data_IF_461400598199
#
_entry.id   IF_461400598199
#
_cell.length_a   1.000
_cell.length_b   1.000
_cell.length_c   1.000
_cell.angle_alpha   90.00
_cell.angle_beta   90.00
_cell.angle_gamma   90.00
#
_symmetry.space_group_name_H-M   'P 1'
#
loop_
_entity.id
_entity.type
_entity.pdbx_description
1 polymer ?
#
# COMPACT_ATOMS: atom_id res chain seq x y z
N UNK A 1 -22.45 6.06 25.17
CA UNK A 1 -22.69 7.47 23.58
C UNK A 1 -22.22 6.85 22.07
N UNK A 2 -23.34 7.04 21.37
CA UNK A 2 -23.10 6.40 20.31
C UNK A 2 -21.65 7.45 19.42
N UNK A 3 -20.58 7.08 19.23
CA UNK A 3 -19.31 7.92 18.51
C UNK A 3 -20.08 8.37 17.14
N UNK A 4 -20.28 9.42 17.02
CA UNK A 4 -20.99 9.93 15.49
C UNK A 4 -19.35 9.51 14.70
N UNK A 5 -19.46 8.90 13.72
CA UNK A 5 -18.75 8.42 12.75
C UNK A 5 -18.80 9.49 11.44
N UNK A 6 -17.32 10.58 11.44
CA UNK A 6 -17.44 11.39 10.11
C UNK A 6 -17.59 10.49 8.82
N UNK A 7 -18.95 10.30 8.60
CA UNK A 7 -18.63 9.46 6.92
C UNK A 7 -18.29 10.41 6.19
N UNK A 8 -18.19 11.48 5.75
CA UNK A 8 -17.84 12.50 4.70
C UNK A 8 -16.58 12.56 4.06
N UNK A 9 -15.28 12.26 5.55
CA UNK A 9 -14.05 11.89 5.35
C UNK A 9 -13.59 10.72 4.31
N UNK A 10 -14.77 10.23 4.50
CA UNK A 10 -14.29 8.78 3.03
C UNK A 10 -14.56 9.64 1.88
N UNK A 11 -15.07 10.53 1.23
CA UNK A 11 -15.45 10.88 0.18
C UNK A 11 -14.03 12.05 -0.31
N UNK A 12 -13.68 12.34 0.50
CA UNK A 12 -12.98 13.46 0.19
C UNK A 12 -11.38 13.01 0.03
N UNK A 13 -11.13 11.96 0.48
CA UNK A 13 -9.56 11.24 0.12
C UNK A 13 -9.50 10.13 -0.77
N UNK A 14 -8.53 9.86 -1.19
CA UNK A 14 -8.50 8.12 -1.89
C UNK A 14 -7.43 7.16 -1.03
N UNK A 15 -7.29 8.00 0.25
CA UNK A 15 -7.10 7.17 1.16
C UNK A 15 -8.07 7.13 2.69
N UNK A 16 -8.33 6.13 3.18
CA UNK A 16 -9.67 5.67 4.19
C UNK A 16 -8.40 6.74 4.90
N UNK A 17 -9.96 7.67 6.00
CA UNK A 17 -9.34 8.58 7.02
C UNK A 17 -8.54 7.64 8.12
N UNK A 18 -8.00 7.88 9.20
CA UNK A 18 -7.44 7.56 10.28
C UNK A 18 -8.69 7.49 11.15
N UNK A 19 -8.36 6.35 12.04
CA UNK A 19 -9.53 6.17 13.30
C UNK A 19 -9.76 7.54 14.13
N UNK A 20 -8.96 8.15 13.74
CA UNK A 20 -8.58 9.52 15.27
C UNK A 20 -9.35 10.82 14.61
N UNK A 21 -9.37 10.29 12.88
CA UNK A 21 -9.89 11.54 12.10
C UNK A 21 -11.45 10.98 12.01
N UNK A 22 -11.80 10.03 12.08
CA UNK A 22 -13.39 9.42 11.83
C UNK A 22 -13.63 10.08 13.15
N UNK A 23 -13.89 9.70 14.32
CA UNK A 23 -14.19 9.47 15.62
C UNK A 23 -13.78 10.53 16.94
N UNK A 24 -12.60 11.00 16.53
CA UNK A 24 -11.30 11.79 17.47
C UNK A 24 -10.57 10.45 18.47
N UNK A 25 -9.80 11.10 18.99
CA UNK A 25 -8.45 10.42 19.54
C UNK A 25 -8.68 9.91 20.65
N UNK A 26 -9.81 10.34 21.84
CA UNK A 26 -10.61 9.56 23.09
C UNK A 26 -11.28 8.53 22.31
N UNK A 27 -11.96 8.67 21.56
CA UNK A 27 -12.56 7.91 21.01
C UNK A 27 -12.51 6.48 20.60
N UNK A 28 -11.69 6.77 19.61
CA UNK A 28 -10.47 5.60 19.11
C UNK A 28 -10.05 4.26 19.97
N UNK A 29 -9.75 4.77 20.92
CA UNK A 29 -8.94 3.37 22.10
C UNK A 29 -9.88 2.47 21.99
N UNK A 30 -11.36 2.61 22.56
CA UNK A 30 -11.90 1.49 22.43
C UNK A 30 -12.09 0.72 21.01
N UNK A 31 -11.69 1.20 20.04
CA UNK A 31 -12.41 0.84 18.72
C UNK A 31 -11.35 -0.14 18.44
N UNK A 32 -11.70 -1.51 17.68
CA UNK A 32 -10.74 -2.08 16.77
C UNK A 32 -10.73 -1.97 15.16
N UNK A 33 -9.49 -1.32 14.66
CA UNK A 33 -9.16 -0.70 13.47
C UNK A 33 -8.99 -1.98 12.44
N UNK A 34 -9.69 -2.18 11.39
CA UNK A 34 -9.25 -2.76 10.20
C UNK A 34 -8.98 -2.31 9.12
N UNK A 35 -8.88 -1.04 9.04
CA UNK A 35 -8.43 -0.31 8.06
C UNK A 35 -7.18 0.15 7.92
N UNK A 36 -6.44 -0.25 8.46
CA UNK A 36 -4.76 0.21 8.75
C UNK A 36 -4.46 -1.13 9.18
N UNK A 37 -3.39 -1.59 8.20
CA UNK A 37 -2.42 -2.97 8.85
C UNK A 37 -1.13 -2.38 9.56
N UNK A 38 -1.77 -2.25 10.45
CA UNK A 38 -0.01 -2.15 11.68
C UNK A 38 0.39 -3.26 12.56
N UNK A 39 1.12 -3.11 12.16
CA UNK A 39 2.09 -4.54 13.81
C UNK A 39 2.27 -3.70 14.81
N UNK A 40 1.71 -4.03 15.47
CA UNK A 40 1.56 -3.59 17.33
C UNK A 40 2.64 -4.16 17.68
N UNK A 41 3.42 -4.79 17.34
CA UNK A 41 4.85 -5.62 17.81
C UNK A 41 6.28 -4.44 17.46
N UNK A 42 5.87 -4.16 16.36
CA UNK A 42 7.14 -3.17 16.06
C UNK A 42 6.77 -1.62 15.96
N UNK A 43 7.62 -0.98 15.94
CA UNK A 43 9.53 -1.25 16.69
C UNK A 43 9.24 -2.06 17.93
N UNK A 44 10.36 -2.56 17.65
CA UNK A 44 10.59 -3.22 19.18
C UNK A 44 11.29 -2.82 20.35
N UNK A 45 11.39 -2.98 21.76
CA UNK A 45 11.73 -1.61 22.67
C UNK A 45 13.33 -1.84 22.64
N UNK A 46 14.11 -2.90 21.79
CA UNK A 46 15.43 -2.24 21.67
C UNK A 46 15.22 -1.33 20.29
N UNK A 47 14.67 -1.51 19.48
CA UNK A 47 14.65 -0.24 18.38
C UNK A 47 14.22 1.17 18.78
N UNK A 48 13.47 1.22 19.74
CA UNK A 48 12.71 2.00 20.00
C UNK A 48 14.04 3.14 21.09
N UNK A 49 14.39 2.37 21.78
CA UNK A 49 15.67 2.54 22.81
C UNK A 49 16.92 3.37 21.93
N UNK A 50 17.25 2.48 20.92
CA UNK A 50 18.06 2.60 19.79
C UNK A 50 17.90 4.49 18.98
N UNK A 51 16.71 4.29 18.45
CA UNK A 51 16.25 5.43 17.88
C UNK A 51 15.84 7.26 19.23
N UNK A 52 15.64 6.37 19.99
CA UNK A 52 15.44 7.59 21.08
C UNK A 52 16.82 8.22 21.44
N UNK A 53 17.89 7.53 21.62
CA UNK A 53 19.72 7.21 21.82
C UNK A 53 20.10 8.62 20.40
N UNK A 54 19.51 7.99 19.35
CA UNK A 54 20.25 8.68 18.07
C UNK A 54 19.41 10.05 18.04
N UNK A 55 17.99 10.47 18.09
CA UNK A 55 17.41 11.32 18.00
C UNK A 55 17.51 12.90 17.42
N UNK A 56 18.88 13.38 18.65
CA UNK A 56 19.37 14.52 18.36
C UNK A 56 20.33 14.34 17.51
N UNK A 57 20.66 12.97 16.43
CA UNK A 57 21.28 13.24 15.48
C UNK A 57 20.58 13.28 13.62
N UNK A 58 19.69 12.63 14.22
CA UNK A 58 18.40 12.00 13.12
C UNK A 58 17.85 12.57 12.97
N UNK A 59 17.42 14.15 13.65
CA UNK A 59 17.17 15.02 13.21
C UNK A 59 17.85 16.33 12.83
N UNK A 60 18.86 16.46 12.99
CA UNK A 60 20.05 17.60 12.41
C UNK A 60 20.40 17.21 11.21
N UNK A 61 20.82 15.34 11.09
CA UNK A 61 21.18 15.50 9.42
C UNK A 61 20.04 15.59 8.63
N UNK A 62 20.36 15.59 6.95
CA UNK A 62 19.88 14.87 6.01
C UNK A 62 19.81 13.85 5.94
N UNK A 63 18.56 12.96 5.51
CA UNK A 63 18.43 11.57 5.34
C UNK A 63 19.61 11.29 4.17
N UNK A 64 20.16 9.98 3.69
CA UNK A 64 21.18 9.79 2.53
C UNK A 64 19.58 9.56 1.49
N UNK A 65 20.30 10.51 0.47
CA UNK A 65 19.83 10.71 -1.17
C UNK A 65 19.61 9.58 -1.78
N UNK A 66 20.41 8.63 -1.32
CA UNK A 66 20.93 6.99 -2.08
C UNK A 66 20.22 5.62 -1.37
N UNK A 67 18.87 5.16 -2.10
CA UNK A 67 18.55 4.14 -0.71
C UNK A 67 19.67 2.72 -0.84
N UNK A 68 20.89 3.05 -1.68
CA UNK A 68 22.00 1.99 -2.01
C UNK A 68 22.30 1.14 -0.40
N UNK A 69 22.50 1.90 0.61
CA UNK A 69 22.89 1.07 1.90
C UNK A 69 21.61 0.36 2.64
N UNK A 70 20.59 0.95 2.76
CA UNK A 70 19.16 0.23 3.05
C UNK A 70 18.86 -1.29 1.95
N UNK A 71 19.49 -0.41 0.47
CA UNK A 71 19.02 -1.99 -0.14
C UNK A 71 20.06 -3.14 0.10
N UNK A 72 21.35 -3.08 0.40
CA UNK A 72 22.26 -3.23 0.70
C UNK A 72 21.92 -4.48 1.95
N UNK A 73 21.65 -3.96 3.04
CA UNK A 73 21.16 -4.36 4.69
C UNK A 73 19.70 -5.56 4.26
N UNK A 74 18.71 -4.98 3.11
CA UNK A 74 17.78 -5.59 3.30
C UNK A 74 18.48 -6.68 2.02
N UNK A 75 18.92 -6.72 1.47
CA UNK A 75 19.02 -7.56 0.64
C UNK A 75 19.95 -8.68 1.17
N UNK A 76 20.39 -8.25 2.52
CA UNK A 76 21.55 -9.52 3.22
C UNK A 76 20.28 -10.31 4.13
N UNK A 77 19.66 -9.42 4.64
CA UNK A 77 18.29 -10.13 5.20
C UNK A 77 17.54 -11.43 4.56
N UNK A 78 17.28 -10.59 3.82
CA UNK A 78 16.58 -11.56 2.69
C UNK A 78 17.22 -12.80 1.71
N UNK A 79 18.28 -12.27 1.71
CA UNK A 79 19.64 -13.58 1.01
C UNK A 79 19.44 -13.55 -0.56
N UNK A 80 19.02 -12.13 -0.99
CA UNK A 80 19.04 -11.71 -2.52
C UNK A 80 20.39 -10.88 -2.96
N UNK A 81 20.40 -11.04 -4.36
CA UNK A 81 20.88 -10.28 -4.94
C UNK A 81 20.45 -8.15 -4.66
N UNK A 82 21.28 -7.04 -4.58
CA UNK A 82 21.01 -5.90 -3.70
C UNK A 82 20.23 -5.33 -5.16
N UNK A 83 20.86 -5.83 -6.61
CA UNK A 83 20.35 -5.45 -7.77
C UNK A 83 18.96 -5.67 -8.09
N UNK A 84 18.59 -6.40 -7.56
CA UNK A 84 16.91 -7.22 -8.06
C UNK A 84 16.15 -6.68 -6.60
N UNK A 85 16.62 -5.59 -5.90
CA UNK A 85 15.73 -4.79 -4.57
C UNK A 85 15.56 -3.23 -5.14
N UNK A 86 14.39 -3.05 -5.37
CA UNK A 86 13.60 -1.43 -5.27
C UNK A 86 12.75 -1.06 -3.68
N UNK A 87 13.98 -0.28 -3.00
CA UNK A 87 12.99 0.11 -2.27
C UNK A 87 12.06 1.90 -2.55
N UNK A 88 10.96 1.94 -1.81
CA UNK A 88 10.34 3.13 -2.13
C UNK A 88 9.64 3.33 -0.82
N UNK A 89 9.08 4.73 -0.49
CA UNK A 89 8.44 5.36 0.37
C UNK A 89 7.00 4.48 0.52
N UNK A 90 6.76 3.36 0.61
CA UNK A 90 5.60 2.51 0.88
C UNK A 90 5.44 2.19 -0.63
N UNK A 91 4.30 1.10 -0.45
CA UNK A 91 3.87 0.44 -1.87
C UNK A 91 3.14 1.73 -2.77
N UNK A 92 2.73 2.87 -2.39
CA UNK A 92 2.16 3.73 -3.15
C UNK A 92 3.19 4.24 -4.72
N UNK A 93 4.61 4.60 -4.13
CA UNK A 93 5.83 4.85 -4.54
C UNK A 93 5.88 3.49 -5.57
N UNK A 94 6.43 2.85 -5.57
CA UNK A 94 6.29 1.50 -6.12
C UNK A 94 5.28 1.16 -7.30
N UNK A 95 3.77 1.18 -6.98
CA UNK A 95 3.29 0.95 -7.75
C UNK A 95 3.10 1.92 -8.44
N UNK A 96 3.46 3.35 -8.59
CA UNK A 96 3.33 4.77 -9.16
C UNK A 96 4.24 4.57 -10.01
N UNK A 97 5.57 4.30 -10.00
CA UNK A 97 6.85 3.38 -10.42
C UNK A 97 6.51 2.64 -11.89
N UNK A 98 6.04 1.01 -10.60
CA UNK A 98 5.58 0.37 -11.78
C UNK A 98 4.46 0.54 -13.11
N UNK A 99 3.74 1.26 -13.00
CA UNK A 99 2.55 1.78 -13.73
C UNK A 99 3.27 2.65 -14.77
N UNK A 100 3.98 3.21 -14.27
CA UNK A 100 4.48 4.36 -15.41
C UNK A 100 5.71 3.88 -16.10
N UNK A 101 6.40 2.93 -15.47
CA UNK A 101 7.15 2.34 -16.59
C UNK A 101 7.16 1.25 -17.28
N UNK A 102 6.55 -0.03 -16.61
CA UNK A 102 6.42 -0.74 -17.17
C UNK A 102 4.75 -1.77 -18.04
N UNK A 103 4.12 -0.94 -17.43
CA UNK A 103 2.51 -1.12 -17.75
C UNK A 103 2.36 -0.32 -18.68
N UNK A 104 1.56 -0.48 -19.90
CA UNK A 104 0.76 -0.01 -20.75
C UNK A 104 -0.93 -0.15 -20.27
N UNK A 105 -1.23 -0.66 -20.35
CA UNK A 105 -2.20 -1.46 -20.05
C UNK A 105 -2.70 -2.93 -18.88
N UNK A 106 -3.34 -2.57 -17.89
CA UNK A 106 -3.26 -3.53 -16.75
C UNK A 106 -4.72 -3.89 -16.43
N UNK A 107 -5.34 -5.29 -16.05
CA UNK A 107 -6.14 -6.22 -15.88
C UNK A 107 -6.46 -5.84 -14.17
N UNK A 108 -7.45 -5.85 -13.44
CA UNK A 108 -7.54 -5.16 -12.17
C UNK A 108 -8.99 -6.02 -12.03
N UNK A 109 -8.44 -7.04 -10.86
CA UNK A 109 -9.72 -7.36 -10.13
C UNK A 109 -10.41 -6.54 -9.23
N UNK A 110 -11.75 -6.09 -9.13
CA UNK A 110 -11.78 -5.85 -8.28
C UNK A 110 -13.25 -6.47 -7.46
N UNK A 111 -13.58 -5.86 -5.80
CA UNK A 111 -13.09 -4.87 -5.23
C UNK A 111 -11.53 -5.13 -5.25
N UNK A 112 -10.77 -4.16 -4.84
CA UNK A 112 -9.26 -4.28 -4.62
C UNK A 112 -8.80 -3.21 -4.08
N UNK A 113 -7.59 -2.61 -3.79
CA UNK A 113 -7.26 -1.39 -3.05
C UNK A 113 -6.91 -0.64 -3.88
N UNK A 114 -7.88 0.39 -4.00
CA UNK A 114 -7.98 1.91 -4.41
C UNK A 114 -6.45 2.28 -4.84
N UNK A 115 -5.41 2.57 -4.77
CA UNK A 115 -4.07 2.78 -5.24
C UNK A 115 -3.45 2.03 -6.58
N UNK A 116 -4.44 0.94 -6.83
CA UNK A 116 -4.25 0.49 -7.79
C UNK A 116 -4.21 1.03 -9.05
N UNK A 117 -5.85 1.31 -8.73
CA UNK A 117 -6.79 1.97 -9.62
C UNK A 117 -6.74 3.84 -10.01
N UNK A 118 -6.45 4.70 -8.95
CA UNK A 118 -6.26 5.66 -8.72
C UNK A 118 -5.38 6.05 -9.54
N UNK A 119 -4.02 5.20 -9.46
CA UNK A 119 -2.92 5.45 -9.43
C UNK A 119 -2.53 5.05 -11.35
N UNK A 120 -4.23 4.59 -12.00
CA UNK A 120 -4.09 4.07 -13.28
C UNK A 120 -4.47 5.28 -14.32
N UNK A 121 -5.70 5.56 -13.54
CA UNK A 121 -6.44 6.44 -14.28
C UNK A 121 -6.07 7.94 -14.77
N UNK A 122 -4.63 8.35 -14.80
CA UNK A 122 -3.93 9.41 -14.90
C UNK A 122 -3.10 9.20 -16.33
N UNK A 123 -2.53 8.04 -16.18
CA UNK A 123 -1.43 7.28 -17.01
C UNK A 123 -1.38 6.48 -17.82
N UNK A 124 -2.34 5.58 -17.79
CA UNK A 124 -2.99 4.08 -18.40
C UNK A 124 -4.12 3.59 -18.59
N UNK A 125 -4.70 3.00 -19.21
CA UNK A 125 -5.60 2.13 -19.65
C UNK A 125 -5.79 1.13 -18.21
N UNK A 126 -7.00 1.13 -17.58
CA UNK A 126 -7.03 -0.08 -16.64
C UNK A 126 -8.42 -0.66 -16.99
N UNK A 127 -8.35 -2.34 -17.51
CA UNK A 127 -9.51 -2.64 -17.16
C UNK A 127 -10.04 -3.59 -15.85
N UNK A 128 -11.12 -3.14 -15.98
CA UNK A 128 -11.56 -4.13 -14.22
C UNK A 128 -12.39 -5.02 -14.52
N UNK A 129 -12.14 -6.15 -14.11
CA UNK A 129 -12.48 -7.65 -13.57
C UNK A 129 -13.44 -7.35 -12.28
N UNK A 130 -14.60 -7.44 -12.56
CA UNK A 130 -15.40 -7.44 -11.35
C UNK A 130 -15.80 -8.88 -11.07
N UNK A 131 -14.86 -9.20 -9.65
CA UNK A 131 -15.29 -10.26 -8.72
C UNK A 131 -16.87 -10.01 -7.84
N UNK A 132 -17.40 -11.42 -7.84
CA UNK A 132 -18.78 -11.65 -7.96
C UNK A 132 -19.20 -12.25 -5.97
N UNK A 133 -20.13 -10.69 -5.81
CA UNK A 133 -20.09 -11.46 -4.41
C UNK A 133 -20.64 -12.53 -3.88
N UNK A 134 -22.12 -13.63 -4.96
CA UNK A 134 -22.26 -14.51 -4.54
C UNK A 134 -21.24 -15.62 -4.97
N UNK A 135 -20.16 -15.62 -5.52
CA UNK A 135 -19.47 -16.56 -5.58
C UNK A 135 -17.71 -15.91 -4.39
N UNK A 136 -18.38 -15.28 -3.40
CA UNK A 136 -17.34 -14.19 -1.90
C UNK A 136 -16.26 -14.04 -2.72
N UNK A 137 -16.28 -13.27 -4.14
CA UNK A 137 -15.42 -12.59 -4.01
C UNK A 137 -14.07 -13.18 -4.94
N UNK A 138 -14.29 -14.72 -5.17
CA UNK A 138 -13.08 -15.16 -5.48
C UNK A 138 -12.59 -15.08 -6.59
N UNK A 139 -11.66 -15.24 -6.80
CA UNK A 139 -10.24 -14.75 -8.36
C UNK A 139 -10.79 -16.35 -8.78
N UNK A 140 -11.06 -16.60 -9.58
CA UNK A 140 -11.17 -17.69 -10.46
C UNK A 140 -9.94 -17.39 -11.80
N UNK A 141 -8.85 -18.07 -11.36
CA UNK A 141 -7.88 -17.36 -12.29
C UNK A 141 -7.66 -17.69 -13.53
N UNK A 142 -8.38 -19.15 -14.25
CA UNK A 142 -8.76 -19.73 -15.59
C UNK A 142 -9.86 -18.53 -16.07
N UNK A 143 -10.79 -17.99 -15.75
CA UNK A 143 -11.76 -16.94 -15.98
C UNK A 143 -10.95 -15.66 -16.23
N UNK A 144 -10.21 -15.62 -15.38
CA UNK A 144 -9.21 -14.13 -15.13
C UNK A 144 -8.64 -13.75 -16.39
N UNK A 145 -7.55 -14.80 -16.61
CA UNK A 145 -6.92 -15.10 -17.66
C UNK A 145 -7.44 -15.08 -18.79
N UNK A 146 -8.54 -15.95 -19.24
CA UNK A 146 -9.08 -16.35 -20.32
C UNK A 146 -9.68 -14.87 -20.93
N UNK A 147 -10.11 -13.93 -20.11
CA UNK A 147 -10.75 -12.44 -19.75
C UNK A 147 -9.57 -11.56 -20.16
N UNK A 148 -8.58 -11.68 -19.58
CA UNK A 148 -7.24 -10.62 -19.87
C UNK A 148 -6.77 -10.81 -21.36
N UNK A 149 -6.58 -12.30 -22.12
CA UNK A 149 -6.39 -12.85 -23.00
C UNK A 149 -6.96 -12.11 -24.14
N UNK A 150 -8.61 -12.12 -23.53
CA UNK A 150 -9.28 -11.46 -24.97
C UNK A 150 -9.31 -10.19 -25.13
N UNK A 151 -8.57 -9.55 -24.24
CA UNK A 151 -8.58 -7.97 -24.14
C UNK A 151 -7.49 -7.45 -24.56
N UNK A 152 -6.14 -8.50 -24.99
CA UNK A 152 -5.09 -8.24 -24.94
C UNK A 152 -4.03 -7.52 -23.97
N UNK A 153 -4.61 -8.23 -22.87
CA UNK A 153 -3.35 -7.49 -21.40
C UNK A 153 -2.67 -8.11 -21.41
N UNK A 154 -1.29 -7.60 -21.11
CA UNK A 154 -0.28 -8.32 -21.14
C UNK A 154 0.23 -8.52 -19.23
N UNK A 155 -0.06 -7.13 -18.45
CA UNK A 155 0.28 -7.05 -17.23
C UNK A 155 -1.75 -7.30 -16.63
N UNK A 156 -1.15 -8.32 -15.33
CA UNK A 156 -2.50 -8.11 -14.25
C UNK A 156 -2.08 -8.17 -13.01
N UNK A 157 -2.67 -7.51 -12.09
CA UNK A 157 -2.74 -7.13 -10.70
C UNK A 157 -3.14 -8.79 -9.97
#
# INVERSE_FOLDING_TARGET
MTTELRQHLFYETSHSPSLAELVGYEDAKDIIDFCFIANPYYPTPGMLRNMQENFPNLIKSYPSSSPATSQRDLAAVLKVNPDHLIIGNGATELIVLINTTLIDRIAVPVPTFGEYIEKLKDTRDAELFALKPEENYQLHLPRYLAWARRRGLKALL
#
